data_IF_073601915032
#
_entry.id   IF_073601915032
#
_cell.length_a   1.000
_cell.length_b   1.000
_cell.length_c   1.000
_cell.angle_alpha   90.00
_cell.angle_beta   90.00
_cell.angle_gamma   90.00
#
_symmetry.space_group_name_H-M   'P 1'
#
loop_
_entity.id
_entity.type
_entity.pdbx_description
1 polymer ?
#
# COMPACT_ATOMS: atom_id res chain seq x y z
N UNK A 1 113.73 -77.87 44.10
CA UNK A 1 115.08 -78.61 43.73
C UNK A 1 116.29 -77.76 44.16
N UNK A 2 116.35 -76.95 44.68
CA UNK A 2 117.62 -76.58 45.20
C UNK A 2 118.30 -76.55 46.47
N UNK A 3 117.50 -77.42 47.20
CA UNK A 3 118.00 -78.16 49.15
C UNK A 3 118.21 -79.50 48.64
N UNK A 4 117.87 -80.40 47.50
CA UNK A 4 118.11 -81.70 47.55
C UNK A 4 119.33 -82.02 46.99
N UNK A 5 119.60 -81.07 45.68
CA UNK A 5 120.99 -81.20 45.14
C UNK A 5 121.91 -81.03 45.70
N UNK A 6 121.90 -79.70 46.46
CA UNK A 6 122.81 -79.09 46.93
C UNK A 6 123.70 -80.35 48.59
N UNK A 7 122.13 -80.73 48.77
CA UNK A 7 122.54 -82.00 49.79
C UNK A 7 122.93 -82.97 49.29
N UNK A 8 123.11 -83.25 48.32
CA UNK A 8 123.56 -84.49 47.66
C UNK A 8 125.12 -84.20 47.30
N UNK A 9 125.44 -82.72 46.98
CA UNK A 9 126.76 -82.33 46.75
C UNK A 9 127.58 -82.25 47.78
N UNK A 10 126.79 -82.52 49.28
CA UNK A 10 127.54 -81.66 50.43
C UNK A 10 128.22 -83.16 51.37
N UNK A 11 127.35 -84.45 51.14
CA UNK A 11 127.58 -86.02 51.11
C UNK A 11 128.33 -86.24 50.58
N UNK A 12 128.57 -86.42 49.24
CA UNK A 12 129.66 -86.51 48.70
C UNK A 12 131.05 -85.98 48.68
N UNK A 13 131.23 -84.39 48.96
CA UNK A 13 132.09 -84.08 49.55
C UNK A 13 132.50 -84.14 51.28
N UNK A 14 131.56 -84.59 51.42
CA UNK A 14 132.07 -85.15 53.28
C UNK A 14 132.85 -86.55 53.27
N UNK A 15 132.39 -87.40 52.05
CA UNK A 15 132.98 -89.14 52.25
C UNK A 15 134.49 -88.93 51.59
N UNK A 16 134.66 -87.54 50.91
CA UNK A 16 136.20 -87.46 50.29
C UNK A 16 137.46 -86.47 50.51
N UNK A 17 137.13 -86.24 52.11
CA UNK A 17 137.77 -85.36 52.87
C UNK A 17 138.24 -85.91 54.27
N UNK A 18 138.42 -86.85 54.73
CA UNK A 18 138.57 -87.71 56.18
C UNK A 18 139.74 -88.30 56.18
N UNK A 19 141.20 -88.00 56.56
CA UNK A 19 142.05 -88.87 56.53
C UNK A 19 142.49 -89.43 57.81
N UNK A 20 143.01 -90.81 57.67
CA UNK A 20 143.25 -91.54 58.77
C UNK A 20 143.91 -91.29 59.55
N UNK A 21 143.79 -92.45 61.07
CA UNK A 21 144.75 -92.69 61.87
C UNK A 21 144.41 -94.01 62.60
N UNK A 22 144.71 -95.25 61.24
CA UNK A 22 145.08 -96.47 61.49
C UNK A 22 144.75 -97.23 63.32
N UNK A 23 144.14 -98.26 63.43
CA UNK A 23 145.00 -99.50 63.05
C UNK A 23 143.59 -100.91 63.16
N UNK A 24 144.24 -102.11 61.93
CA UNK A 24 143.72 -103.19 62.22
C UNK A 24 142.51 -104.03 61.73
N UNK A 25 141.72 -103.88 60.95
CA UNK A 25 141.84 -105.61 60.10
C UNK A 25 141.22 -105.49 58.75
N UNK A 26 141.56 -106.14 57.77
CA UNK A 26 141.64 -105.97 56.85
C UNK A 26 140.24 -106.72 55.85
N UNK A 27 139.09 -107.56 56.56
CA UNK A 27 138.03 -108.64 55.99
C UNK A 27 137.05 -108.53 55.79
N UNK A 28 136.66 -107.20 56.56
CA UNK A 28 135.36 -106.29 56.49
C UNK A 28 135.09 -105.34 55.47
N UNK A 29 136.25 -104.89 55.07
CA UNK A 29 136.04 -103.77 54.01
C UNK A 29 135.69 -103.70 52.55
N UNK A 30 135.85 -104.82 52.58
CA UNK A 30 135.61 -105.32 51.25
C UNK A 30 133.85 -105.17 50.60
N UNK A 31 133.31 -106.09 52.03
CA UNK A 31 131.86 -106.14 51.10
C UNK A 31 131.42 -104.60 51.24
N UNK A 32 131.92 -103.77 52.81
CA UNK A 32 131.08 -102.03 52.72
C UNK A 32 131.09 -101.34 51.81
N UNK A 33 132.39 -101.85 50.32
CA UNK A 33 133.15 -100.95 49.34
C UNK A 33 132.03 -101.03 47.94
N UNK A 34 131.53 -102.55 48.03
CA UNK A 34 130.99 -103.31 47.56
C UNK A 34 129.45 -102.57 46.74
N UNK A 35 128.85 -102.84 48.36
CA UNK A 35 127.27 -102.50 48.41
C UNK A 35 127.31 -100.72 48.19
N UNK A 36 128.34 -100.01 48.78
CA UNK A 36 128.12 -97.96 48.62
C UNK A 36 128.23 -98.06 47.15
N UNK A 37 129.03 -99.16 46.41
CA UNK A 37 129.09 -98.81 44.79
C UNK A 37 127.98 -99.16 44.29
N UNK A 38 126.81 -100.17 44.73
CA UNK A 38 125.48 -100.41 44.25
C UNK A 38 124.60 -99.37 44.71
N UNK A 39 125.14 -98.93 46.28
CA UNK A 39 123.49 -97.83 46.24
C UNK A 39 124.24 -96.38 44.99
N UNK A 40 125.25 -96.13 45.41
CA UNK A 40 125.55 -95.23 44.22
C UNK A 40 124.79 -95.37 42.76
N UNK A 41 124.73 -96.32 42.47
CA UNK A 41 124.44 -96.86 40.74
C UNK A 41 122.75 -96.95 40.91
N UNK A 42 121.91 -96.79 42.14
CA UNK A 42 120.83 -96.98 42.60
C UNK A 42 120.68 -95.36 42.65
N UNK A 43 120.96 -94.70 43.85
CA UNK A 43 121.04 -93.77 43.15
C UNK A 43 121.10 -92.59 42.32
N UNK A 44 122.33 -93.08 41.54
CA UNK A 44 122.37 -92.36 40.17
C UNK A 44 120.88 -92.67 39.01
N UNK A 45 120.62 -93.96 39.36
CA UNK A 45 119.28 -94.45 38.10
C UNK A 45 118.19 -93.42 38.97
N UNK A 46 117.84 -93.45 40.20
CA UNK A 46 116.86 -92.88 40.75
C UNK A 46 117.08 -90.78 40.49
N UNK A 47 118.18 -90.63 40.38
CA UNK A 47 118.19 -89.64 40.35
C UNK A 47 118.39 -88.95 38.32
N UNK A 48 118.37 -89.74 37.49
CA UNK A 48 118.28 -89.89 36.32
C UNK A 48 116.63 -90.30 36.15
N UNK A 49 115.84 -90.84 36.69
CA UNK A 49 114.14 -91.02 36.80
C UNK A 49 113.76 -89.57 37.19
N UNK A 50 114.26 -89.30 38.30
CA UNK A 50 113.98 -87.70 38.95
C UNK A 50 114.05 -86.38 37.67
N UNK A 51 115.01 -86.47 36.75
CA UNK A 51 115.33 -85.63 35.62
C UNK A 51 114.01 -86.14 35.31
N UNK A 52 113.53 -86.91 34.51
CA UNK A 52 112.72 -87.48 33.31
C UNK A 52 111.74 -87.12 33.74
N UNK A 53 110.92 -87.20 35.06
CA UNK A 53 109.65 -86.97 35.70
C UNK A 53 109.73 -85.27 35.99
N UNK A 54 110.66 -84.61 35.99
CA UNK A 54 110.83 -83.10 36.04
C UNK A 54 110.76 -82.24 34.95
N UNK A 55 111.25 -82.74 33.88
CA UNK A 55 111.05 -82.84 32.35
C UNK A 55 109.72 -82.92 32.07
N UNK A 56 109.02 -83.99 32.22
CA UNK A 56 107.71 -84.15 32.09
C UNK A 56 106.85 -83.38 32.79
N UNK A 57 107.07 -83.22 33.76
CA UNK A 57 106.06 -82.02 34.53
C UNK A 57 106.71 -80.32 33.71
N UNK A 58 107.53 -79.97 33.48
CA UNK A 58 107.65 -79.25 32.19
C UNK A 58 106.87 -79.18 31.01
N UNK A 59 106.33 -80.23 31.04
CA UNK A 59 106.31 -80.09 29.54
C UNK A 59 104.93 -79.84 29.56
N UNK A 60 104.31 -80.84 30.76
CA UNK A 60 102.37 -81.04 31.44
C UNK A 60 102.38 -78.82 31.32
N UNK A 61 103.51 -78.59 32.22
CA UNK A 61 103.25 -77.42 32.86
C UNK A 61 103.00 -76.51 31.31
N UNK A 62 104.09 -76.34 30.35
CA UNK A 62 104.01 -75.53 29.20
C UNK A 62 102.31 -76.32 28.77
N UNK A 63 102.09 -76.94 28.22
CA UNK A 63 100.42 -77.71 27.60
C UNK A 63 99.69 -76.34 28.90
N UNK A 64 99.23 -76.94 29.82
CA UNK A 64 98.81 -75.93 31.00
C UNK A 64 98.18 -74.59 30.98
N UNK A 65 99.59 -74.08 30.64
CA UNK A 65 99.63 -72.57 30.60
C UNK A 65 99.36 -72.21 29.12
N UNK A 66 99.90 -73.03 27.68
CA UNK A 66 99.40 -72.65 26.38
C UNK A 66 97.26 -72.70 26.40
N UNK A 67 96.92 -73.51 27.30
CA UNK A 67 95.28 -73.51 27.73
C UNK A 67 95.05 -72.02 28.38
N UNK A 68 95.55 -71.04 28.91
CA UNK A 68 95.33 -69.88 29.79
C UNK A 68 94.51 -69.14 28.43
N UNK A 69 95.35 -69.00 27.38
CA UNK A 69 94.71 -67.86 26.41
C UNK A 69 93.31 -68.53 25.46
N UNK A 70 92.89 -69.64 25.53
CA UNK A 70 92.27 -70.29 25.45
C UNK A 70 90.84 -70.07 26.20
N UNK A 71 91.19 -70.48 27.27
CA UNK A 71 90.09 -70.01 29.22
C UNK A 71 89.95 -68.54 28.82
N UNK A 72 90.61 -67.70 28.21
CA UNK A 72 90.13 -66.10 28.37
C UNK A 72 89.45 -66.22 27.26
N UNK A 73 89.82 -66.60 25.92
CA UNK A 73 88.75 -66.87 24.62
C UNK A 73 87.38 -67.33 25.22
N UNK A 74 87.44 -68.39 25.45
CA UNK A 74 86.08 -68.69 25.42
C UNK A 74 85.44 -68.05 27.21
N UNK A 75 85.72 -67.42 28.04
CA UNK A 75 84.95 -66.18 29.07
C UNK A 75 84.80 -64.88 27.90
N UNK A 76 85.66 -64.29 26.94
CA UNK A 76 84.69 -63.54 26.07
C UNK A 76 84.04 -63.77 25.37
N UNK A 77 83.92 -64.98 24.84
CA UNK A 77 82.57 -65.95 23.81
C UNK A 77 81.77 -65.85 24.72
N UNK A 78 81.33 -66.23 26.51
CA UNK A 78 80.45 -66.05 27.12
C UNK A 78 80.09 -64.96 27.50
N UNK A 79 80.42 -64.18 27.23
CA UNK A 79 80.38 -62.57 28.05
C UNK A 79 79.31 -61.96 26.42
N UNK A 80 80.12 -62.64 25.35
CA UNK A 80 79.25 -61.98 24.08
C UNK A 80 78.02 -63.08 23.96
N UNK A 81 77.92 -64.29 24.36
CA UNK A 81 76.61 -65.27 24.26
C UNK A 81 75.63 -64.44 25.54
N UNK A 82 75.93 -63.82 26.60
CA UNK A 82 75.25 -63.44 27.68
C UNK A 82 74.55 -62.31 26.96
N UNK A 83 75.37 -61.12 26.42
CA UNK A 83 75.33 -59.72 25.39
C UNK A 83 73.54 -60.05 24.35
N UNK A 84 74.01 -61.12 23.81
CA UNK A 84 73.32 -61.59 22.57
C UNK A 84 71.89 -62.41 23.03
N UNK A 85 71.51 -62.94 24.16
CA UNK A 85 70.83 -62.99 25.00
C UNK A 85 69.89 -61.71 25.36
N UNK A 86 70.36 -60.84 25.96
CA UNK A 86 69.89 -59.86 26.11
C UNK A 86 69.45 -59.12 25.33
N UNK A 87 70.21 -58.89 24.12
CA UNK A 87 69.20 -58.42 23.01
C UNK A 87 68.06 -59.13 22.52
N UNK A 88 68.54 -60.95 22.46
CA UNK A 88 67.11 -61.28 22.33
C UNK A 88 65.91 -60.65 23.18
N UNK A 89 66.08 -60.55 24.22
CA UNK A 89 64.82 -60.42 25.34
C UNK A 89 64.57 -58.65 24.94
N UNK A 90 65.39 -58.18 24.78
CA UNK A 90 64.98 -56.66 23.87
C UNK A 90 64.38 -56.42 22.42
N UNK A 91 64.25 -57.59 21.62
CA UNK A 91 63.28 -57.67 20.89
C UNK A 91 62.37 -58.31 21.10
N UNK A 92 62.26 -59.21 21.66
CA UNK A 92 60.99 -59.77 22.01
C UNK A 92 59.90 -58.48 22.89
N UNK A 93 60.44 -57.74 23.69
CA UNK A 93 60.12 -56.67 24.37
C UNK A 93 59.64 -55.72 23.16
N UNK A 94 60.03 -55.51 21.96
CA UNK A 94 59.66 -54.36 20.74
C UNK A 94 59.04 -54.92 20.41
N UNK A 95 59.34 -56.29 19.71
CA UNK A 95 57.82 -57.56 19.23
C UNK A 95 56.65 -57.14 19.69
N UNK A 96 56.43 -57.09 21.08
CA UNK A 96 54.97 -57.00 21.83
C UNK A 96 54.58 -55.66 22.05
N UNK A 97 55.50 -54.57 21.82
CA UNK A 97 55.21 -52.94 21.83
C UNK A 97 54.64 -52.85 20.65
N UNK A 98 55.20 -53.54 19.63
CA UNK A 98 54.95 -53.50 18.21
C UNK A 98 53.56 -54.02 17.45
N UNK A 99 53.05 -55.32 18.28
CA UNK A 99 51.84 -55.50 18.26
C UNK A 99 51.21 -54.84 18.74
N UNK A 100 51.02 -54.30 20.00
CA UNK A 100 49.90 -53.70 20.56
C UNK A 100 49.61 -52.41 20.23
N UNK A 101 50.70 -51.64 19.57
CA UNK A 101 50.83 -50.18 18.46
C UNK A 101 49.61 -49.93 17.45
N UNK A 102 49.92 -51.91 16.36
CA UNK A 102 48.95 -52.53 15.69
C UNK A 102 47.95 -52.46 15.66
N UNK A 103 47.58 -53.25 16.67
CA UNK A 103 46.39 -53.31 17.66
C UNK A 103 45.48 -51.85 17.78
N UNK A 104 46.06 -51.00 18.30
CA UNK A 104 45.61 -49.34 19.08
C UNK A 104 45.05 -48.70 17.57
N UNK A 105 46.54 -49.17 16.36
CA UNK A 105 45.74 -48.40 15.18
C UNK A 105 44.75 -48.38 14.81
N UNK A 106 44.54 -50.31 14.60
CA UNK A 106 43.43 -50.61 13.70
C UNK A 106 42.26 -50.10 14.66
N UNK A 107 42.13 -50.50 15.81
CA UNK A 107 40.67 -50.24 16.64
C UNK A 107 40.62 -48.62 16.34
N UNK A 108 41.56 -47.32 16.28
CA UNK A 108 41.36 -45.99 16.36
C UNK A 108 40.79 -46.04 14.31
N UNK A 109 41.18 -46.97 13.39
CA UNK A 109 40.66 -46.94 12.16
C UNK A 109 39.56 -46.92 11.96
N UNK A 110 38.56 -48.25 13.20
CA UNK A 110 37.18 -48.99 13.21
C UNK A 110 36.70 -47.64 13.58
N UNK A 111 37.13 -46.87 14.81
CA UNK A 111 36.45 -45.90 15.33
C UNK A 111 36.23 -44.74 14.45
N UNK A 112 37.12 -44.53 13.55
CA UNK A 112 37.14 -43.07 12.51
C UNK A 112 36.45 -43.72 11.63
N UNK A 113 36.25 -44.86 10.97
CA UNK A 113 35.06 -45.34 10.51
C UNK A 113 33.70 -45.54 10.95
N UNK A 114 33.14 -45.59 11.82
CA UNK A 114 32.00 -45.70 12.50
C UNK A 114 31.52 -44.20 12.55
N UNK A 115 32.25 -43.17 13.10
CA UNK A 115 31.93 -41.79 13.47
C UNK A 115 31.95 -41.30 12.08
N UNK A 116 32.37 -41.33 10.96
CA UNK A 116 32.52 -40.71 9.62
C UNK A 116 31.03 -41.38 9.21
N UNK A 117 30.94 -43.11 9.26
CA UNK A 117 29.25 -43.56 9.30
C UNK A 117 27.98 -42.70 9.39
N UNK A 118 28.39 -42.28 10.93
CA UNK A 118 27.43 -42.06 11.99
C UNK A 118 27.51 -40.26 11.10
N UNK A 119 28.25 -39.67 10.80
CA UNK A 119 28.33 -38.47 10.85
C UNK A 119 27.81 -38.24 9.02
N UNK A 120 27.48 -38.86 8.41
CA UNK A 120 27.09 -39.07 6.95
C UNK A 120 25.23 -39.62 6.96
N UNK A 121 25.12 -40.28 8.27
CA UNK A 121 23.80 -40.60 8.53
C UNK A 121 23.09 -39.37 8.99
N UNK A 122 23.92 -38.74 9.59
CA UNK A 122 23.16 -37.69 10.32
C UNK A 122 22.87 -36.27 9.54
N UNK A 123 23.87 -36.55 8.47
CA UNK A 123 23.54 -35.27 7.58
C UNK A 123 22.77 -35.65 6.52
N UNK A 124 22.43 -37.12 6.10
CA UNK A 124 21.67 -37.70 5.31
C UNK A 124 20.14 -36.99 6.10
N UNK A 125 19.38 -37.54 7.37
CA UNK A 125 19.05 -37.23 8.15
C UNK A 125 17.84 -35.76 7.98
N UNK A 126 19.10 -34.92 8.28
CA UNK A 126 18.84 -33.80 7.81
C UNK A 126 18.46 -32.97 6.65
N UNK A 127 18.97 -33.37 5.64
CA UNK A 127 18.66 -33.22 4.44
C UNK A 127 17.38 -33.72 3.58
N UNK A 128 17.09 -34.87 4.35
CA UNK A 128 15.51 -35.57 4.20
C UNK A 128 14.56 -34.62 4.81
N UNK A 129 14.73 -34.02 6.63
CA UNK A 129 13.95 -33.33 7.15
C UNK A 129 13.33 -31.94 6.23
N UNK A 130 14.70 -31.21 5.85
CA UNK A 130 14.93 -30.49 5.24
C UNK A 130 13.84 -30.46 3.46
N UNK A 131 13.84 -31.20 3.09
CA UNK A 131 12.99 -32.03 1.77
C UNK A 131 11.49 -31.91 2.27
N UNK A 132 11.04 -32.67 3.42
CA UNK A 132 9.75 -32.75 3.94
C UNK A 132 9.39 -31.29 4.43
N UNK A 133 10.04 -30.31 4.90
CA UNK A 133 9.59 -28.87 5.68
C UNK A 133 9.74 -28.24 3.89
N UNK A 134 10.67 -28.21 3.36
CA UNK A 134 10.31 -27.72 1.71
C UNK A 134 8.78 -28.01 1.34
N UNK A 135 8.53 -29.33 0.71
CA UNK A 135 7.07 -29.85 0.22
C UNK A 135 5.83 -29.36 1.26
N UNK A 136 6.30 -29.29 2.49
CA UNK A 136 5.07 -28.68 3.59
C UNK A 136 5.07 -27.26 3.20
N UNK A 137 6.42 -26.18 2.95
CA UNK A 137 6.19 -25.41 2.01
C UNK A 137 5.72 -24.77 1.31
N UNK A 138 5.41 -25.88 0.42
CA UNK A 138 4.97 -25.55 -0.96
C UNK A 138 3.33 -25.91 -1.25
N UNK A 139 2.83 -26.60 -0.41
CA UNK A 139 1.70 -27.40 0.22
C UNK A 139 0.61 -26.05 0.89
N UNK A 140 1.70 -24.80 1.50
CA UNK A 140 1.18 -23.53 2.45
C UNK A 140 0.92 -22.91 1.28
N UNK A 141 1.78 -23.05 0.41
CA UNK A 141 1.98 -21.77 -0.81
C UNK A 141 0.75 -21.85 -1.91
N UNK A 142 0.49 -23.28 -2.07
CA UNK A 142 -0.74 -23.80 -2.86
C UNK A 142 -2.79 -23.46 -2.44
N UNK A 143 -2.34 -23.31 -0.49
CA UNK A 143 -3.51 -23.34 -0.43
C UNK A 143 -3.61 -22.18 0.22
N UNK A 144 -2.44 -20.75 -0.28
CA UNK A 144 -2.81 -19.29 0.26
C UNK A 144 -3.27 -18.61 -1.05
N UNK A 145 -2.95 -19.70 -2.51
CA UNK A 145 -3.21 -19.10 -3.95
C UNK A 145 -4.48 -19.53 -3.82
N UNK A 146 -5.03 -20.80 -3.56
CA UNK A 146 -6.80 -21.01 -2.56
C UNK A 146 -7.35 -19.65 -2.42
N UNK A 147 -6.58 -19.54 -1.18
CA UNK A 147 -7.76 -18.69 -0.87
C UNK A 147 -7.48 -17.51 -1.38
N UNK A 148 -6.94 -16.79 -2.27
CA UNK A 148 -6.89 -15.56 -3.13
C UNK A 148 -7.44 -15.83 -4.39
N UNK A 149 -7.91 -17.40 -4.81
CA UNK A 149 -8.69 -17.12 -5.31
C UNK A 149 -10.37 -17.38 -4.89
N UNK A 150 -10.90 -17.79 -3.74
CA UNK A 150 -11.36 -17.46 -2.69
C UNK A 150 -11.64 -15.46 -2.45
N UNK A 151 -11.14 -14.97 -1.97
CA UNK A 151 -11.19 -13.83 -2.35
C UNK A 151 -11.62 -12.68 -3.70
N UNK A 152 -11.04 -13.03 -4.40
CA UNK A 152 -11.69 -12.87 -6.13
C UNK A 152 -13.09 -13.06 -6.45
N UNK A 153 -13.30 -15.05 -6.18
CA UNK A 153 -14.94 -14.86 -5.60
C UNK A 153 -16.01 -14.21 -4.69
N UNK A 154 -15.11 -13.68 -3.67
CA UNK A 154 -15.94 -12.71 -2.40
C UNK A 154 -15.84 -11.53 -3.77
N UNK A 155 -15.35 -10.98 -4.14
CA UNK A 155 -14.96 -9.18 -4.99
C UNK A 155 -16.02 -9.49 -6.01
N UNK A 156 -16.25 -10.84 -6.40
CA UNK A 156 -17.35 -11.40 -7.66
C UNK A 156 -18.52 -10.91 -7.16
N UNK A 157 -19.07 -11.70 -5.62
CA UNK A 157 -19.74 -11.95 -5.65
C UNK A 157 -20.92 -10.65 -4.88
N UNK A 158 -19.97 -10.06 -5.08
CA UNK A 158 -19.96 -8.39 -4.37
C UNK A 158 -20.70 -7.55 -4.40
N UNK A 159 -20.03 -7.42 -6.41
CA UNK A 159 -20.27 -7.01 -7.29
C UNK A 159 -21.78 -7.17 -7.60
N UNK A 160 -22.38 -8.47 -7.78
CA UNK A 160 -23.26 -9.18 -7.99
C UNK A 160 -24.25 -8.54 -6.87
N UNK A 161 -23.96 -8.64 -5.69
CA UNK A 161 -24.98 -8.32 -4.77
C UNK A 161 -25.21 -6.88 -5.27
N UNK A 162 -24.26 -6.25 -5.24
CA UNK A 162 -24.73 -4.19 -5.64
C UNK A 162 -25.35 -4.40 -6.73
N UNK A 163 -25.41 -4.85 -8.24
CA UNK A 163 -25.97 -5.15 -9.33
C UNK A 163 -27.73 -5.54 -8.78
N UNK A 164 -27.94 -6.56 -7.69
CA UNK A 164 -29.08 -6.60 -7.23
C UNK A 164 -29.80 -5.45 -6.41
N UNK A 165 -28.83 -4.76 -5.87
CA UNK A 165 -29.18 -3.63 -5.58
C UNK A 165 -29.66 -2.79 -6.28
N UNK A 166 -29.28 -2.72 -7.55
CA UNK A 166 -29.69 -1.71 -7.87
C UNK A 166 -30.66 -1.86 -9.25
N UNK A 167 -31.43 -3.32 -9.23
CA UNK A 167 -32.38 -4.17 -9.97
C UNK A 167 -33.15 -3.69 -9.24
N UNK A 168 -33.25 -3.85 -7.91
CA UNK A 168 -34.44 -3.22 -6.83
C UNK A 168 -35.11 -1.96 -6.29
N UNK A 169 -33.80 -0.95 -7.13
CA UNK A 169 -34.07 0.21 -7.22
C UNK A 169 -35.08 1.01 -8.76
N UNK A 170 -34.83 -0.24 -9.67
CA UNK A 170 -35.04 -0.40 -10.62
C UNK A 170 -36.29 -0.81 -10.64
N UNK A 171 -36.74 -1.60 -10.24
CA UNK A 171 -37.85 -2.11 -9.67
C UNK A 171 -38.97 -1.04 -9.53
N UNK A 172 -38.71 -0.23 -8.18
CA UNK A 172 -39.13 0.43 -7.19
C UNK A 172 -39.30 1.89 -8.76
N UNK A 173 -38.49 2.13 -9.02
CA UNK A 173 -38.63 3.13 -9.91
C UNK A 173 -40.38 3.12 -10.99
N UNK A 174 -39.67 1.48 -11.62
CA UNK A 174 -41.08 0.88 -12.43
C UNK A 174 -42.56 1.25 -11.85
N UNK A 175 -42.17 0.93 -10.75
CA UNK A 175 -43.52 0.71 -9.52
C UNK A 175 -43.91 1.98 -9.12
N UNK A 176 -43.75 3.05 -9.33
CA UNK A 176 -43.89 4.41 -9.50
C UNK A 176 -44.68 5.22 -10.72
N UNK A 177 -43.66 4.42 -11.78
CA UNK A 177 -43.80 4.90 -13.02
C UNK A 177 -45.13 4.46 -13.19
N UNK A 178 -45.54 2.90 -13.06
CA UNK A 178 -46.81 2.48 -12.74
C UNK A 178 -47.68 2.60 -12.23
N UNK A 179 -47.68 3.22 -11.20
CA UNK A 179 -48.60 4.47 -9.97
C UNK A 179 -48.91 5.84 -10.92
N UNK A 180 -48.28 6.24 -11.50
CA UNK A 180 -48.10 7.52 -12.06
C UNK A 180 -49.40 7.33 -13.19
N UNK A 181 -48.84 6.15 -14.02
CA UNK A 181 -49.64 5.83 -14.95
C UNK A 181 -51.13 5.66 -14.78
N UNK A 182 -51.44 4.62 -14.21
CA UNK A 182 -52.57 3.99 -13.25
C UNK A 182 -53.66 5.79 -12.26
N UNK A 183 -52.80 7.21 -12.08
CA UNK A 183 -53.52 8.12 -11.98
C UNK A 183 -53.68 8.89 -12.76
N UNK A 184 -52.92 8.85 -14.16
CA UNK A 184 -53.37 9.44 -15.21
C UNK A 184 -54.36 8.70 -16.18
N UNK A 185 -54.63 7.29 -15.97
CA UNK A 185 -55.88 6.34 -16.72
C UNK A 185 -57.07 6.80 -15.76
N UNK A 186 -57.16 7.41 -14.38
CA UNK A 186 -58.07 7.37 -13.70
C UNK A 186 -58.32 9.04 -14.05
N UNK A 187 -57.63 9.68 -14.29
CA UNK A 187 -57.89 10.85 -14.62
C UNK A 187 -58.64 11.11 -16.51
N UNK A 188 -57.84 10.15 -17.38
CA UNK A 188 -58.72 10.00 -18.64
C UNK A 188 -59.83 9.66 -18.71
N UNK A 189 -60.76 8.63 -17.41
CA UNK A 189 -61.62 8.63 -17.39
C UNK A 189 -62.71 9.65 -16.94
N UNK A 190 -62.33 10.14 -16.16
CA UNK A 190 -62.78 11.77 -15.62
C UNK A 190 -63.22 12.14 -16.99
N UNK A 191 -62.11 12.38 -17.40
CA UNK A 191 -62.59 13.36 -18.98
C UNK A 191 -63.30 12.86 -19.89
N UNK A 192 -62.92 11.32 -19.97
CA UNK A 192 -64.39 10.95 -21.03
C UNK A 192 -65.90 10.85 -20.21
N UNK A 193 -65.82 11.08 -19.16
CA UNK A 193 -67.47 11.08 -18.11
C UNK A 193 -67.73 12.43 -18.42
N UNK A 194 -66.83 13.10 -18.75
CA UNK A 194 -66.89 14.90 -18.87
C UNK A 194 -67.52 14.65 -19.81
N UNK A 195 -66.65 14.64 -21.46
CA UNK A 195 -67.31 14.15 -22.27
C UNK A 195 -68.47 13.65 -22.99
N UNK A 196 -68.69 12.82 -21.68
CA UNK A 196 -70.31 11.80 -22.37
C UNK A 196 -70.97 12.84 -21.54
N UNK A 197 -70.89 13.82 -20.63
CA UNK A 197 -71.60 14.77 -20.23
C UNK A 197 -72.66 15.52 -21.15
N UNK A 198 -71.18 16.51 -21.59
CA UNK A 198 -71.48 17.54 -22.78
C UNK A 198 -71.65 17.15 -23.84
N UNK A 199 -72.15 15.35 -24.41
CA UNK A 199 -72.80 14.95 -25.71
C UNK A 199 -74.22 15.16 -25.36
N UNK A 200 -75.10 14.72 -23.53
CA UNK A 200 -75.99 15.04 -23.13
C UNK A 200 -76.34 16.65 -23.47
N UNK A 201 -75.28 17.41 -22.71
CA UNK A 201 -76.10 18.57 -23.11
C UNK A 201 -75.57 19.64 -24.59
N UNK A 202 -75.65 18.14 -25.31
CA UNK A 202 -75.48 19.34 -26.54
C UNK A 202 -77.00 18.41 -27.38
N UNK A 203 -77.36 17.91 -27.11
CA UNK A 203 -78.43 16.59 -27.22
C UNK A 203 -79.81 17.63 -26.71
N UNK A 204 -79.64 18.65 -25.65
CA UNK A 204 -80.40 19.41 -24.67
C UNK A 204 -80.40 20.48 -25.33
N UNK A 205 -79.37 21.23 -26.17
CA UNK A 205 -79.48 22.52 -26.82
C UNK A 205 -80.18 21.97 -28.08
N UNK A 206 -80.06 21.00 -28.77
CA UNK A 206 -80.78 20.77 -30.28
C UNK A 206 -82.18 20.44 -29.62
N UNK A 207 -82.72 20.08 -28.93
CA UNK A 207 -84.29 20.35 -28.77
C UNK A 207 -84.61 22.07 -28.25
N UNK A 208 -84.05 22.45 -27.49
CA UNK A 208 -83.94 23.84 -27.99
C UNK A 208 -84.07 24.40 -29.29
N UNK A 209 -82.82 24.62 -29.89
CA UNK A 209 -83.05 24.74 -31.31
C UNK A 209 -84.51 24.40 -32.15
N UNK A 210 -85.00 23.03 -31.85
CA UNK A 210 -85.61 23.01 -32.33
C UNK A 210 -87.23 23.23 -31.91
N UNK A 211 -87.19 23.23 -30.72
CA UNK A 211 -88.23 24.92 -30.39
C UNK A 211 -88.04 26.08 -30.73
N UNK A 212 -87.03 26.89 -30.91
CA UNK A 212 -86.68 27.85 -31.41
C UNK A 212 -86.81 27.85 -33.01
N UNK A 213 -87.19 26.70 -33.93
CA UNK A 213 -87.68 26.68 -35.37
C UNK A 213 -89.60 26.43 -35.22
N UNK A 214 -89.55 26.16 -34.34
CA UNK A 214 -91.40 26.14 -33.95
C UNK A 214 -91.54 27.47 -34.11
N UNK A 215 -90.89 27.98 -32.92
CA UNK A 215 -91.71 29.45 -32.64
C UNK A 215 -92.09 30.15 -33.78
N UNK A 216 -90.50 30.19 -34.83
CA UNK A 216 -90.76 30.77 -36.56
C UNK A 216 -92.05 30.66 -37.03
N UNK A 217 -91.94 29.32 -36.91
CA UNK A 217 -93.31 28.45 -37.57
C UNK A 217 -94.22 29.88 -37.12
N UNK A 218 -95.03 29.69 -35.96
CA UNK A 218 -95.67 30.64 -35.33
C UNK A 218 -95.42 32.02 -35.45
N UNK A 219 -94.56 32.73 -35.70
CA UNK A 219 -94.31 33.68 -36.27
C UNK A 219 -94.99 34.34 -37.52
N UNK A 220 -94.37 33.34 -38.37
CA UNK A 220 -95.40 33.45 -39.86
C UNK A 220 -96.97 33.17 -39.98
N UNK A 221 -97.33 32.41 -38.64
CA UNK A 221 -98.76 32.54 -38.62
C UNK A 221 -99.08 33.84 -38.17
N UNK A 222 -98.99 34.31 -37.38
CA UNK A 222 -98.82 35.60 -36.45
C UNK A 222 -98.76 37.14 -38.03
N UNK A 223 -98.04 36.68 -38.28
CA UNK A 223 -97.41 37.90 -40.04
C UNK A 223 -99.06 37.62 -40.83
N UNK A 224 -99.70 36.46 -41.51
CA UNK A 224 -100.52 36.19 -41.60
C UNK A 224 -102.02 36.97 -41.29
N UNK A 225 -101.97 36.68 -40.08
CA UNK A 225 -102.88 37.51 -39.77
C UNK A 225 -102.85 39.27 -39.25
N UNK A 226 -101.70 39.71 -39.59
CA UNK A 226 -101.77 41.03 -40.12
C UNK A 226 -101.49 41.57 -41.19
N UNK A 227 -101.38 40.21 -42.08
CA UNK A 227 -101.65 41.08 -43.15
C UNK A 227 -103.58 41.01 -43.77
N UNK A 228 -104.36 39.87 -42.71
CA UNK A 228 -105.80 39.76 -43.21
C UNK A 228 -106.37 41.51 -42.51
N UNK A 229 -105.62 41.58 -41.33
CA UNK A 229 -106.28 43.27 -40.76
C UNK A 229 -105.88 44.36 -41.22
N UNK A 230 -104.94 44.51 -42.25
CA UNK A 230 -104.68 45.40 -42.91
C UNK A 230 -105.37 45.31 -44.23
N UNK A 231 -106.40 44.55 -44.70
CA UNK A 231 -107.32 44.64 -45.72
C UNK A 231 -108.84 45.21 -45.16
N UNK A 232 -108.79 44.92 -43.71
CA UNK A 232 -109.90 45.44 -43.08
C UNK A 232 -109.85 47.19 -43.08
N UNK A 233 -108.32 47.62 -42.77
CA UNK A 233 -108.00 49.08 -42.84
C UNK A 233 -108.38 49.80 -43.96
N UNK A 234 -108.13 48.61 -45.23
CA UNK A 234 -108.61 49.69 -46.50
C UNK A 234 -109.54 49.23 -47.08
N UNK A 235 -110.82 48.88 -46.08
CA UNK A 235 -112.40 48.99 -46.60
C UNK A 235 -112.75 50.04 -45.85
N UNK A 236 -112.00 50.43 -44.37
CA UNK A 236 -112.66 51.56 -44.03
C UNK A 236 -112.04 52.81 -44.47
N UNK A 237 -111.22 53.17 -45.52
CA UNK A 237 -110.50 54.03 -46.05
C UNK A 237 -111.51 54.54 -46.91
N UNK A 238 -112.30 53.63 -47.72
CA UNK A 238 -113.04 54.02 -48.79
C UNK A 238 -113.93 54.92 -48.11
N UNK A 239 -114.95 54.60 -46.97
CA UNK A 239 -115.99 55.22 -46.19
C UNK A 239 -115.74 56.36 -46.06
N UNK A 240 -114.41 56.78 -45.75
CA UNK A 240 -114.22 58.14 -45.14
C UNK A 240 -113.57 59.56 -46.35
N UNK A 241 -113.70 59.07 -47.57
CA UNK A 241 -113.74 59.36 -49.01
C UNK A 241 -114.87 60.48 -49.38
N UNK A 242 -115.87 59.32 -49.44
CA UNK A 242 -117.09 59.75 -49.58
C UNK A 242 -118.19 61.40 -48.64
N UNK A 243 -116.78 61.50 -47.58
CA UNK A 243 -117.92 62.69 -46.76
C UNK A 243 -116.72 64.17 -47.10
N UNK A 244 -116.08 64.09 -47.87
CA UNK A 244 -114.42 64.87 -47.60
C UNK A 244 -114.56 65.98 -49.11
N UNK A 245 -115.60 65.80 -50.06
CA UNK A 245 -116.12 66.42 -51.51
C UNK A 245 -116.83 68.26 -51.10
N UNK A 246 -116.98 68.62 -49.57
CA UNK A 246 -118.10 69.66 -49.45
C UNK A 246 -116.64 71.01 -48.58
N UNK A 247 -115.87 70.90 -49.31
CA UNK A 247 -114.94 71.88 -48.38
C UNK A 247 -113.97 72.40 -49.55
N UNK A 248 -114.13 73.03 -50.29
CA UNK A 248 -113.22 73.39 -51.53
C UNK A 248 -113.39 75.17 -51.68
N UNK A 249 -114.39 75.35 -51.42
CA UNK A 249 -114.67 76.89 -52.29
C UNK A 249 -115.07 78.06 -51.19
N UNK A 250 -114.83 77.78 -49.89
CA UNK A 250 -114.61 79.05 -48.95
C UNK A 250 -113.49 79.19 -48.38
N UNK A 251 -112.23 78.75 -48.59
CA UNK A 251 -110.96 79.21 -47.87
C UNK A 251 -110.23 79.86 -48.52
N UNK A 252 -110.25 80.15 -49.34
CA UNK A 252 -108.77 80.96 -50.36
C UNK A 252 -109.19 82.17 -50.07
N UNK A 253 -109.57 82.62 -49.02
CA UNK A 253 -109.83 83.54 -48.69
C UNK A 253 -109.15 84.37 -47.24
N UNK A 254 -107.89 85.25 -47.44
CA UNK A 254 -107.48 86.07 -46.20
C UNK A 254 -106.91 84.71 -45.27
N UNK A 255 -105.18 84.67 -45.97
CA UNK A 255 -103.90 85.62 -45.10
C UNK A 255 -104.51 86.42 -43.61
N UNK A 256 -103.15 86.20 -43.29
CA UNK A 256 -102.89 86.75 -41.93
C UNK A 256 -102.84 86.04 -40.78
N UNK A 257 -102.22 85.99 -39.73
CA UNK A 257 -101.55 87.24 -39.26
C UNK A 257 -100.63 85.74 -38.30
N UNK A 258 -99.24 85.73 -38.02
CA UNK A 258 -98.69 86.17 -37.24
C UNK A 258 -98.92 85.63 -35.82
N UNK A 259 -97.68 85.24 -35.36
CA UNK A 259 -96.68 85.35 -33.98
C UNK A 259 -97.41 84.03 -32.46
N UNK A 260 -96.23 83.04 -32.68
CA UNK A 260 -95.46 83.04 -31.30
C UNK A 260 -96.25 82.83 -30.24
N UNK A 261 -95.59 81.68 -29.81
CA UNK A 261 -94.81 81.63 -28.49
C UNK A 261 -94.42 80.40 -28.20
N UNK A 262 -93.33 79.85 -27.48
CA UNK A 262 -92.46 79.83 -26.36
C UNK A 262 -92.18 78.33 -25.94
N UNK A 263 -91.35 78.05 -24.79
CA UNK A 263 -90.01 78.36 -24.30
C UNK A 263 -89.41 77.54 -23.06
N UNK A 264 -88.53 77.16 -22.72
CA UNK A 264 -87.85 76.92 -21.47
C UNK A 264 -88.45 76.07 -20.09
N UNK A 265 -87.56 74.87 -20.04
CA UNK A 265 -87.37 74.79 -18.61
C UNK A 265 -86.49 73.54 -18.24
N UNK A 266 -85.82 72.77 -19.12
CA UNK A 266 -85.17 71.65 -19.04
C UNK A 266 -83.70 71.53 -18.15
N UNK A 267 -83.48 72.91 -18.10
CA UNK A 267 -81.58 73.12 -18.48
C UNK A 267 -81.26 72.91 -17.33
N UNK A 268 -82.01 72.41 -16.20
CA UNK A 268 -81.50 73.03 -14.88
C UNK A 268 -81.04 71.36 -13.95
N UNK A 269 -81.57 70.27 -15.05
CA UNK A 269 -81.36 69.09 -13.85
C UNK A 269 -80.19 68.05 -13.82
N UNK A 270 -79.36 68.36 -14.81
CA UNK A 270 -78.21 67.03 -15.01
C UNK A 270 -76.81 67.87 -14.52
N UNK A 271 -76.58 68.89 -13.74
CA UNK A 271 -75.66 69.47 -13.34
C UNK A 271 -74.92 68.90 -12.23
N UNK A 272 -75.71 67.74 -12.09
CA UNK A 272 -75.06 67.24 -10.42
C UNK A 272 -74.39 65.80 -10.49
N UNK A 273 -74.14 64.73 -11.72
CA UNK A 273 -73.28 63.92 -11.96
C UNK A 273 -72.24 63.63 -12.13
N UNK A 274 -71.01 65.13 -12.40
CA UNK A 274 -70.40 65.77 -12.37
C UNK A 274 -68.91 64.51 -11.15
N UNK A 275 -69.20 65.10 -10.12
CA UNK A 275 -68.51 64.78 -9.36
C UNK A 275 -68.09 63.48 -8.34
N UNK A 276 -68.59 62.50 -8.76
CA UNK A 276 -68.42 61.15 -8.47
C UNK A 276 -66.59 60.05 -9.43
N UNK A 277 -66.47 60.93 -10.15
CA UNK A 277 -65.27 60.48 -11.30
C UNK A 277 -63.98 60.17 -10.89
N UNK A 278 -63.99 60.97 -9.49
CA UNK A 278 -62.07 61.59 -8.89
C UNK A 278 -61.23 60.79 -8.48
N UNK A 279 -61.62 59.58 -8.78
CA UNK A 279 -60.87 58.61 -7.44
C UNK A 279 -60.38 57.44 -8.38
N UNK A 280 -59.98 57.24 -9.52
CA UNK A 280 -59.63 55.83 -9.57
C UNK A 280 -58.23 55.71 -10.90
N UNK A 281 -57.78 56.81 -10.84
CA UNK A 281 -56.52 57.02 -11.47
C UNK A 281 -55.49 57.73 -11.21
N UNK A 282 -54.87 56.72 -9.91
CA UNK A 282 -53.68 57.05 -9.65
C UNK A 282 -52.77 55.98 -8.80
N UNK A 283 -52.98 54.29 -9.22
CA UNK A 283 -52.08 53.04 -8.64
C UNK A 283 -51.29 52.40 -10.02
N UNK A 284 -51.06 52.79 -11.01
CA UNK A 284 -50.51 51.86 -12.38
C UNK A 284 -49.45 53.02 -13.15
N UNK A 285 -49.03 53.94 -12.75
CA UNK A 285 -47.60 54.56 -12.88
C UNK A 285 -46.08 54.23 -12.60
N UNK A 286 -46.67 53.37 -10.90
CA UNK A 286 -45.44 53.80 -10.18
C UNK A 286 -44.49 52.59 -10.31
N UNK A 287 -44.36 51.81 -11.65
CA UNK A 287 -43.84 50.11 -11.07
C UNK A 287 -42.76 50.19 -12.87
N UNK A 288 -42.60 51.01 -13.89
CA UNK A 288 -41.82 50.92 -14.94
C UNK A 288 -40.73 52.60 -14.60
N UNK A 289 -40.32 52.79 -13.98
CA UNK A 289 -39.36 54.16 -13.70
C UNK A 289 -38.58 54.73 -12.71
N UNK A 290 -38.21 53.00 -11.73
CA UNK A 290 -36.95 52.45 -11.16
C UNK A 290 -35.94 51.57 -10.95
N UNK A 291 -35.96 51.30 -12.83
CA UNK A 291 -34.28 50.77 -13.03
C UNK A 291 -33.55 51.60 -14.17
N UNK A 292 -33.64 52.82 -13.87
CA UNK A 292 -32.93 53.76 -14.80
C UNK A 292 -32.56 55.08 -14.29
N UNK A 293 -31.93 55.33 -12.94
CA UNK A 293 -30.95 56.69 -12.97
C UNK A 293 -30.42 56.14 -11.37
N UNK A 294 -28.71 56.20 -11.22
CA UNK A 294 -28.13 55.97 -11.00
C UNK A 294 -26.51 56.33 -11.44
N UNK A 295 -25.84 57.63 -10.71
CA UNK A 295 -24.51 57.49 -11.88
C UNK A 295 -24.13 56.25 -11.88
N UNK A 296 -23.69 55.92 -13.18
CA UNK A 296 -22.38 54.45 -12.80
C UNK A 296 -21.25 55.04 -11.99
N UNK A 297 -21.07 54.44 -11.04
CA UNK A 297 -20.37 53.74 -10.41
C UNK A 297 -19.54 53.01 -11.36
N UNK A 298 -17.92 53.38 -11.40
CA UNK A 298 -17.15 52.51 -12.37
C UNK A 298 -15.92 52.04 -11.40
N UNK A 299 -15.94 50.57 -11.51
CA UNK A 299 -14.45 50.25 -11.00
C UNK A 299 -13.04 51.22 -11.27
N UNK A 300 -12.56 51.74 -9.92
CA UNK A 300 -11.33 52.09 -10.79
C UNK A 300 -10.23 51.68 -11.82
N UNK A 301 -9.59 52.72 -12.44
CA UNK A 301 -8.45 52.00 -13.51
C UNK A 301 -7.48 50.98 -12.63
N UNK A 302 -7.63 49.82 -13.60
CA UNK A 302 -7.45 48.99 -13.20
C UNK A 302 -7.81 47.82 -12.25
N UNK A 303 -8.76 47.58 -12.19
CA UNK A 303 -9.94 46.98 -11.37
C UNK A 303 -10.97 46.37 -12.57
N UNK A 304 -11.32 45.25 -12.85
CA UNK A 304 -12.31 44.53 -13.60
C UNK A 304 -13.79 44.25 -12.74
N UNK A 305 -14.97 44.79 -13.46
CA UNK A 305 -16.02 44.77 -12.72
C UNK A 305 -16.76 43.61 -13.23
N UNK A 306 -17.48 42.96 -12.30
CA UNK A 306 -18.70 42.15 -12.40
C UNK A 306 -19.69 41.85 -11.15
N UNK A 307 -21.11 41.83 -11.72
CA UNK A 307 -21.66 41.99 -10.86
C UNK A 307 -22.37 42.58 -9.51
N UNK A 308 -22.02 44.34 -10.01
CA UNK A 308 -21.76 45.09 -9.09
C UNK A 308 -20.68 45.22 -7.96
N UNK A 309 -19.44 44.63 -8.28
CA UNK A 309 -18.27 44.23 -7.40
C UNK A 309 -16.67 44.32 -8.38
N UNK A 310 -15.77 45.05 -7.96
CA UNK A 310 -14.89 45.23 -8.38
C UNK A 310 -13.41 44.23 -8.20
N UNK A 311 -12.72 43.56 -8.94
CA UNK A 311 -11.77 42.50 -8.74
C UNK A 311 -10.44 43.09 -9.38
N UNK A 312 -9.41 42.66 -8.68
CA UNK A 312 -8.06 42.92 -9.27
C UNK A 312 -7.25 42.35 -8.91
N UNK A 313 -6.40 41.34 -10.29
CA UNK A 313 -5.31 40.38 -10.33
C UNK A 313 -4.35 41.34 -9.88
N UNK A 314 -3.62 41.17 -8.76
CA UNK A 314 -2.35 41.55 -8.42
C UNK A 314 -1.38 40.46 -8.86
N UNK A 315 -0.26 40.95 -9.20
CA UNK A 315 0.93 39.72 -10.23
C UNK A 315 2.05 39.73 -9.06
N UNK A 316 1.95 40.13 -7.51
CA UNK A 316 2.98 40.03 -6.50
C UNK A 316 2.77 38.49 -6.01
N UNK A 317 3.61 38.06 -5.75
CA UNK A 317 3.70 36.78 -5.24
C UNK A 317 3.76 37.36 -3.50
N UNK A 318 2.81 36.52 -2.54
CA UNK A 318 3.42 36.92 -1.16
C UNK A 318 2.61 35.24 -0.60
N UNK A 319 2.59 35.33 0.87
CA UNK A 319 2.22 34.60 1.48
C UNK A 319 0.14 35.02 1.82
N UNK A 320 -0.97 33.87 2.28
CA UNK A 320 -1.87 33.95 1.91
C UNK A 320 -2.19 35.53 3.16
N UNK A 321 -1.54 35.26 4.30
CA UNK A 321 -1.99 36.51 5.23
C UNK A 321 -1.40 38.18 4.71
N UNK A 322 -0.47 38.03 4.10
CA UNK A 322 0.31 39.17 3.30
C UNK A 322 -0.90 39.59 2.34
N UNK A 323 -1.15 38.49 1.47
CA UNK A 323 -2.03 38.57 0.44
C UNK A 323 -3.52 39.95 1.13
N UNK A 324 -3.94 39.36 1.83
CA UNK A 324 -5.09 39.82 2.87
C UNK A 324 -4.52 41.48 3.22
N UNK A 325 -3.76 41.49 3.56
CA UNK A 325 -3.19 42.88 4.13
C UNK A 325 -2.88 43.97 3.07
N UNK A 326 -2.44 43.39 1.70
CA UNK A 326 -2.27 44.20 0.63
C UNK A 326 -3.86 44.95 -0.03
N UNK A 327 -4.62 43.53 0.29
CA UNK A 327 -5.90 43.75 -0.37
C UNK A 327 -6.53 44.64 0.25
N UNK A 328 -6.39 44.90 1.79
CA UNK A 328 -7.14 45.87 2.72
C UNK A 328 -6.51 46.88 2.45
N UNK A 329 -5.21 47.57 1.92
CA UNK A 329 -4.61 48.36 1.28
C UNK A 329 -5.52 49.39 0.32
N UNK A 330 -6.04 48.48 -0.11
CA UNK A 330 -7.20 48.68 -1.68
C UNK A 330 -8.40 49.33 -1.01
N UNK A 331 -8.83 48.96 -0.02
CA UNK A 331 -10.13 49.02 0.61
C UNK A 331 -10.77 47.73 -0.04
N UNK A 332 -10.43 46.68 0.22
CA UNK A 332 -10.27 45.53 -0.57
C UNK A 332 -10.50 44.25 0.45
N UNK A 333 -10.55 43.12 -0.19
CA UNK A 333 -10.70 41.61 0.46
C UNK A 333 -9.93 40.94 -0.12
N UNK A 334 -9.25 39.85 0.36
CA UNK A 334 -9.44 38.71 -1.02
C UNK A 334 -10.01 38.04 -1.37
N UNK A 335 -10.10 37.92 -2.63
CA UNK A 335 -11.98 37.52 -3.30
C UNK A 335 -12.78 36.62 -2.73
N UNK A 336 -13.85 36.83 -2.48
CA UNK A 336 -14.49 35.28 -1.88
C UNK A 336 -16.12 35.36 -3.18
N UNK A 337 -16.39 34.17 -3.62
CA UNK A 337 -17.14 33.14 -4.38
C UNK A 337 -18.31 33.01 -4.64
N UNK A 338 -19.15 33.76 -4.75
CA UNK A 338 -20.58 33.65 -4.60
C UNK A 338 -21.51 32.11 -5.51
N UNK A 339 -20.89 32.09 -7.04
CA UNK A 339 -21.85 31.25 -7.32
C UNK A 339 -20.57 30.44 -8.55
N UNK A 340 -20.83 29.95 -9.66
CA UNK A 340 -20.18 29.17 -10.73
C UNK A 340 -19.96 30.65 -11.59
N UNK A 341 -20.65 31.82 -11.83
CA UNK A 341 -20.68 32.83 -12.90
C UNK A 341 -19.61 33.91 -12.46
N UNK A 342 -19.94 33.78 -10.79
CA UNK A 342 -18.49 34.53 -10.20
C UNK A 342 -16.84 34.10 -10.39
N UNK A 343 -17.01 32.44 -9.95
CA UNK A 343 -16.05 31.53 -10.51
C UNK A 343 -15.01 32.02 -11.77
N UNK A 344 -15.76 31.87 -12.86
CA UNK A 344 -15.64 31.59 -14.05
C UNK A 344 -15.20 33.14 -14.57
N UNK A 345 -15.72 33.74 -13.87
CA UNK A 345 -15.33 35.72 -14.26
C UNK A 345 -13.80 35.49 -13.56
N UNK A 346 -13.54 35.31 -12.05
CA UNK A 346 -12.08 35.46 -11.79
C UNK A 346 -11.16 34.57 -12.44
N UNK A 347 -11.97 33.33 -13.00
CA UNK A 347 -10.47 32.50 -13.67
C UNK A 347 -10.38 33.06 -14.71
N UNK A 348 -11.02 33.45 -15.49
CA UNK A 348 -10.91 34.93 -16.96
C UNK A 348 -9.97 35.66 -16.57
N UNK A 349 -9.83 36.43 -15.13
CA UNK A 349 -8.81 37.47 -15.35
C UNK A 349 -7.66 36.73 -14.65
N UNK A 350 -6.93 35.42 -14.30
CA UNK A 350 -5.93 35.46 -13.93
C UNK A 350 -5.25 34.69 -15.03
N UNK A 351 -3.73 34.96 -14.98
CA UNK A 351 -2.71 34.09 -15.55
C UNK A 351 -1.89 32.96 -14.83
N UNK A 352 -1.87 33.60 -13.80
CA UNK A 352 -1.55 32.39 -13.01
C UNK A 352 -1.97 32.16 -11.46
N UNK A 353 -1.75 31.35 -10.49
CA UNK A 353 -2.67 30.44 -9.88
C UNK A 353 -2.54 31.85 -8.73
N UNK A 354 -3.83 31.88 -7.85
CA UNK A 354 -4.00 33.02 -6.91
C UNK A 354 -4.46 32.66 -5.86
N UNK A 355 -4.32 33.85 -4.59
CA UNK A 355 -5.14 32.98 -3.50
C UNK A 355 -6.29 33.96 -3.63
N UNK A 356 -7.28 33.10 -2.84
CA UNK A 356 -8.83 33.32 -3.02
C UNK A 356 -9.12 33.61 -1.49
N UNK A 357 -10.13 34.22 -1.01
CA UNK A 357 -10.22 34.51 0.53
C UNK A 357 -10.94 33.30 1.19
N UNK A 358 -10.72 32.17 0.84
CA UNK A 358 -11.41 31.08 1.74
C UNK A 358 -10.03 30.53 2.30
N UNK A 359 -9.94 30.10 3.83
CA UNK A 359 -9.37 29.49 4.80
C UNK A 359 -10.12 28.93 5.91
N UNK A 360 -9.35 28.04 6.65
CA UNK A 360 -9.74 27.21 6.93
C UNK A 360 -9.02 27.34 8.71
N UNK A 361 -10.06 27.70 9.48
CA UNK A 361 -10.26 27.54 10.97
C UNK A 361 -10.38 25.79 11.63
N UNK A 362 -10.08 25.30 11.97
CA UNK A 362 -10.19 24.04 12.77
C UNK A 362 -10.82 23.13 11.47
N UNK A 363 -12.18 22.74 11.79
CA UNK A 363 -13.14 22.37 10.85
C UNK A 363 -14.04 22.99 9.65
N UNK A 364 -14.29 23.79 9.39
CA UNK A 364 -14.63 25.32 9.29
C UNK A 364 -14.13 25.79 8.00
N UNK A 365 -14.54 25.72 6.99
CA UNK A 365 -14.09 26.88 6.16
C UNK A 365 -14.76 28.49 6.12
N UNK A 366 -14.18 29.32 5.88
CA UNK A 366 -14.44 30.71 6.26
C UNK A 366 -14.02 31.76 5.21
N UNK A 367 -14.69 32.74 4.67
CA UNK A 367 -14.22 33.94 3.63
C UNK A 367 -13.42 34.73 4.56
N UNK A 368 -12.38 35.18 4.15
CA UNK A 368 -11.98 36.14 5.11
C UNK A 368 -13.03 37.73 5.02
N UNK A 369 -13.71 37.53 4.30
CA UNK A 369 -14.55 39.16 3.98
C UNK A 369 -15.57 38.84 4.89
N UNK A 370 -16.02 37.51 5.57
CA UNK A 370 -17.61 37.43 6.54
C UNK A 370 -18.55 36.85 5.24
N UNK A 371 -18.12 36.79 4.08
CA UNK A 371 -19.00 35.92 3.20
C UNK A 371 -19.42 34.48 3.80
N UNK A 372 -20.82 34.35 3.93
CA UNK A 372 -21.47 32.85 3.89
C UNK A 372 -21.97 32.22 2.84
N UNK A 373 -20.75 31.91 1.71
CA UNK A 373 -21.00 31.53 0.46
C UNK A 373 -20.78 30.51 0.48
N UNK A 374 -21.58 29.18 0.41
CA UNK A 374 -21.49 27.98 0.50
C UNK A 374 -21.00 27.02 -1.07
N UNK A 375 -20.86 28.17 -2.02
CA UNK A 375 -20.19 27.81 -3.34
C UNK A 375 -19.11 27.14 -3.19
N UNK A 376 -18.73 25.94 -3.81
CA UNK A 376 -17.58 25.27 -4.01
C UNK A 376 -16.80 24.67 -4.96
N UNK A 377 -15.77 24.97 -5.76
CA UNK A 377 -15.10 24.40 -6.92
C UNK A 377 -13.76 23.62 -6.88
N UNK A 378 -13.63 22.93 -5.69
CA UNK A 378 -12.04 22.19 -5.29
C UNK A 378 -12.04 21.14 -7.09
N UNK A 379 -10.38 21.22 -7.17
CA UNK A 379 -10.14 20.30 -8.27
C UNK A 379 -10.54 18.73 -7.43
N UNK A 380 -10.73 18.00 -8.98
CA UNK A 380 -10.62 15.96 -7.90
C UNK A 380 -9.72 16.08 -7.29
N UNK A 381 -9.83 15.62 -5.99
CA UNK A 381 -9.24 15.27 -4.80
C UNK A 381 -9.05 16.10 -3.47
N UNK A 382 -9.44 17.36 -4.19
CA UNK A 382 -9.11 18.35 -2.91
C UNK A 382 -10.87 18.40 -2.10
N UNK A 383 -10.51 19.14 -0.70
CA UNK A 383 -9.28 19.41 -0.07
C UNK A 383 -8.78 18.05 0.23
N UNK A 384 -7.48 17.85 0.19
CA UNK A 384 -6.67 16.78 0.83
C UNK A 384 -6.22 16.56 1.90
N UNK A 385 -5.47 18.15 2.02
CA UNK A 385 -4.91 18.20 3.45
C UNK A 385 -4.11 16.83 3.41
N UNK A 386 -2.94 16.95 2.66
CA UNK A 386 -2.20 15.53 2.42
C UNK A 386 -0.62 15.98 2.82
N UNK A 387 0.31 17.23 2.25
CA UNK A 387 1.07 17.49 2.32
C UNK A 387 2.03 17.63 2.99
N UNK A 388 1.56 18.40 3.75
CA UNK A 388 2.25 19.42 4.65
C UNK A 388 1.68 18.64 6.79
N UNK A 389 1.55 17.76 6.94
CA UNK A 389 0.91 17.30 8.55
C UNK A 389 -0.60 17.98 8.73
N UNK A 390 -1.43 18.17 7.78
CA UNK A 390 -2.67 19.08 7.99
C UNK A 390 -2.34 20.70 8.23
N UNK A 391 -1.44 20.99 7.50
CA UNK A 391 -1.42 22.61 7.57
C UNK A 391 -1.49 23.18 6.36
N UNK A 392 -2.46 22.78 5.35
CA UNK A 392 -3.39 23.68 4.18
C UNK A 392 -4.65 24.43 4.25
N UNK A 393 -4.46 25.12 4.96
CA UNK A 393 -5.24 25.87 5.42
C UNK A 393 -5.93 26.98 4.77
N UNK A 394 -5.17 27.31 3.64
CA UNK A 394 -5.86 28.73 2.70
C UNK A 394 -6.02 28.05 1.30
N UNK A 395 -6.69 28.72 0.69
CA UNK A 395 -7.36 27.99 -0.83
C UNK A 395 -6.64 29.38 -1.79
N UNK A 396 -5.96 28.34 -2.43
CA UNK A 396 -5.74 29.02 -4.49
C UNK A 396 -6.55 28.39 -5.43
N UNK A 397 -6.67 29.45 -6.11
CA UNK A 397 -7.31 28.85 -7.44
C UNK A 397 -6.35 28.70 -8.70
N UNK A 398 -6.28 27.64 -9.63
CA UNK A 398 -5.72 27.37 -10.53
C UNK A 398 -5.92 27.98 -11.79
N UNK A 399 -4.65 28.10 -12.31
CA UNK A 399 -4.78 29.40 -13.76
C UNK A 399 -5.18 29.25 -14.99
N UNK A 400 -4.44 27.46 -15.04
CA UNK A 400 -4.41 26.89 -15.83
C UNK A 400 -5.06 25.28 -15.70
N UNK A 401 -5.67 24.39 -16.77
CA UNK A 401 -5.83 23.09 -16.99
C UNK A 401 -4.97 22.10 -16.75
N UNK A 402 -4.51 21.40 -16.17
CA UNK A 402 -3.68 20.35 -15.84
C UNK A 402 -3.85 19.16 -14.74
N UNK A 403 -2.55 18.65 -14.43
CA UNK A 403 -2.66 17.31 -13.75
C UNK A 403 -1.62 17.50 -12.43
N UNK A 404 -1.88 17.03 -11.33
CA UNK A 404 -1.13 17.39 -10.57
C UNK A 404 -1.13 15.93 -9.73
N UNK A 405 -0.65 15.65 -9.00
CA UNK A 405 -0.44 14.06 -8.31
C UNK A 405 -1.59 13.56 -7.58
N UNK A 406 -2.98 14.40 -7.43
CA UNK A 406 -3.54 13.52 -7.02
C UNK A 406 -4.75 13.30 -8.08
N UNK A 407 -4.45 14.17 -8.94
CA UNK A 407 -5.03 13.89 -10.45
C UNK A 407 -4.49 12.37 -11.05
N UNK A 408 -3.64 12.53 -10.93
CA UNK A 408 -2.75 10.76 -11.24
C UNK A 408 -3.45 9.84 -10.53
N UNK A 409 -3.91 9.60 -9.47
CA UNK A 409 -5.00 8.40 -8.89
C UNK A 409 -6.22 8.72 -9.17
N UNK A 410 -6.35 10.09 -9.46
CA UNK A 410 -7.94 10.02 -10.06
C UNK A 410 -8.07 9.39 -11.60
N UNK A 411 -7.40 10.12 -12.01
CA UNK A 411 -7.60 9.79 -13.86
C UNK A 411 -8.34 11.03 -13.79
N UNK A 412 -8.53 12.43 -13.43
CA UNK A 412 -9.59 13.36 -14.01
C UNK A 412 -8.27 14.38 -13.63
N UNK A 413 -8.46 14.97 -14.54
CA UNK A 413 -7.97 16.63 -14.97
C UNK A 413 -8.82 17.45 -14.50
N UNK A 414 -7.96 18.81 -13.41
CA UNK A 414 -9.02 19.95 -13.40
C UNK A 414 -8.73 20.98 -14.44
N UNK A 415 -10.34 21.64 -14.49
CA UNK A 415 -10.09 23.06 -15.55
C UNK A 415 -9.57 24.07 -14.96
N UNK A 416 -8.88 25.05 -15.26
CA UNK A 416 -8.69 26.43 -15.02
C UNK A 416 -10.40 26.56 -14.20
N UNK A 417 -9.83 27.47 -13.47
CA UNK A 417 -10.47 27.97 -11.98
C UNK A 417 -10.72 26.87 -10.55
N UNK A 418 -10.37 25.90 -10.91
CA UNK A 418 -10.83 25.21 -9.76
C UNK A 418 -9.76 25.27 -8.16
N UNK A 419 -10.14 24.85 -7.31
CA UNK A 419 -9.23 25.50 -6.15
C UNK A 419 -8.44 23.94 -5.48
N UNK A 420 -7.18 24.64 -4.65
CA UNK A 420 -6.70 23.74 -4.03
C UNK A 420 -6.20 23.96 -2.56
N UNK A 421 -6.62 23.50 -1.64
CA UNK A 421 -6.03 24.12 -0.08
C UNK A 421 -4.20 23.97 -0.22
N UNK A 422 -4.19 24.81 0.41
CA UNK A 422 -2.36 25.34 0.29
C UNK A 422 -1.82 25.33 1.16
N UNK A 423 -0.69 25.22 1.57
CA UNK A 423 -0.05 25.77 3.15
C UNK A 423 0.28 27.07 2.60
N UNK A 424 -0.57 28.09 3.91
CA UNK A 424 -0.98 29.47 4.39
C UNK A 424 0.71 30.24 3.84
N UNK A 425 1.71 29.92 3.83
CA UNK A 425 3.08 30.36 3.76
C UNK A 425 4.04 30.49 2.79
N UNK A 426 3.02 29.70 1.60
CA UNK A 426 3.28 29.33 -0.17
C UNK A 426 3.31 31.16 -0.43
N UNK A 427 4.03 31.55 -1.71
CA UNK A 427 3.75 32.44 -1.92
C UNK A 427 3.07 32.80 -3.40
N UNK A 428 1.51 33.12 -3.51
CA UNK A 428 1.14 32.96 -4.81
C UNK A 428 0.86 34.65 -5.36
N UNK A 429 0.19 35.01 -6.68
CA UNK A 429 -0.58 36.21 -7.14
C UNK A 429 -1.62 36.06 -6.07
N UNK A 430 -2.66 37.05 -6.24
CA UNK A 430 -3.90 37.01 -5.07
C UNK A 430 -4.62 37.85 -5.98
N UNK A 431 -5.84 37.64 -5.75
CA UNK A 431 -7.20 38.57 -6.31
C UNK A 431 -7.82 39.30 -5.26
N UNK A 432 -7.68 40.69 -5.34
CA UNK A 432 -8.76 41.51 -4.58
C UNK A 432 -10.10 41.21 -5.07
N UNK A 433 -10.97 41.88 -4.35
CA UNK A 433 -12.43 41.78 -4.28
C UNK A 433 -13.41 43.28 -3.31
N UNK A 434 -13.61 43.99 -3.55
CA UNK A 434 -15.03 45.21 -3.19
C UNK A 434 -16.32 45.37 -4.01
N UNK A 435 -16.76 45.68 -3.16
CA UNK A 435 -17.91 46.29 -3.77
C UNK A 435 -17.75 47.09 -4.39
N UNK A 436 -18.90 47.81 -5.50
CA UNK A 436 -18.66 48.86 -6.38
C UNK A 436 -18.61 50.00 -5.73
N UNK A 437 -17.94 51.24 -5.60
CA UNK A 437 -18.15 52.25 -4.47
C UNK A 437 -18.60 53.26 -5.45
#
# INVERSE_FOLDING_TARGET
MSRLSRFVAFLVLLVSTAPGRVNTSAHESSNHQSDISSLMRSFEQMSGRVAEIETQIRTFQTYFDGMNPLLTKMKGIQYQVAQLESLGNTVEELESIINEVVKTQTQQQQDLGVLNASQQAALKHGQDEMRQLSTTVDALKHGQDEMRQLSTTVDALKRDQDDMRQMSATVDALKRDQDDMSTTVDALKRDQDDMRQLSTTVDALKRDQDDMRQLSTTVDALKRDQDDMSTTVDALKRDQDDMRQLFTTVDALKRDQDDMRQLSTTVDALKRDLDKERSRTAALEQRLHEMSKSPAKRCQSGWNEYNNQCYKFVRDEVSWSKAITKCIKYGANLASIADKSENSFIASLISNDVWIGLSRTGKSWNWNDGSHSTYKNWAPGQPDNNFWHGLENCVCMYSTSGRDWASAISGQTWTKGKWNDSNCKKKFHYICKKVKE
#
